data_IF_327609450076
#
_entry.id   IF_327609450076
#
_cell.length_a   1.000
_cell.length_b   1.000
_cell.length_c   1.000
_cell.angle_alpha   90.00
_cell.angle_beta   90.00
_cell.angle_gamma   90.00
#
_symmetry.space_group_name_H-M   'P 1'
#
loop_
_entity.id
_entity.type
_entity.pdbx_description
1 polymer ?
#
# COMPACT_ATOMS: atom_id res chain seq x y z
N UNK A 1 20.88 15.53 -21.12
CA UNK A 1 21.26 15.57 -22.01
C UNK A 1 20.26 16.80 -22.82
N UNK A 2 19.19 16.75 -23.30
CA UNK A 2 18.77 17.76 -24.06
C UNK A 2 18.96 19.31 -23.98
N UNK A 3 19.48 20.12 -22.26
CA UNK A 3 19.72 21.03 -22.20
C UNK A 3 20.91 21.30 -22.66
N UNK A 4 22.24 20.11 -22.60
CA UNK A 4 23.32 20.29 -23.27
C UNK A 4 23.59 20.51 -25.13
N UNK A 5 22.36 19.96 -25.54
CA UNK A 5 22.12 20.10 -27.16
C UNK A 5 21.74 21.35 -27.60
N UNK A 6 20.68 22.17 -26.63
CA UNK A 6 20.35 23.47 -26.71
C UNK A 6 21.36 24.74 -27.03
N UNK A 7 22.07 24.15 -25.53
CA UNK A 7 23.06 25.51 -25.40
C UNK A 7 24.49 25.49 -26.45
N UNK A 8 24.32 23.95 -27.26
CA UNK A 8 25.03 23.91 -28.28
C UNK A 8 24.69 24.85 -29.44
N UNK A 9 23.14 25.08 -29.80
CA UNK A 9 22.44 25.16 -31.15
C UNK A 9 22.76 26.54 -30.79
N UNK A 10 22.05 27.32 -29.55
CA UNK A 10 22.19 28.71 -28.92
C UNK A 10 23.59 29.44 -29.85
N UNK A 11 24.45 28.71 -28.94
CA UNK A 11 25.79 29.78 -29.24
C UNK A 11 26.15 29.13 -30.71
N UNK A 12 25.34 28.77 -31.71
CA UNK A 12 25.89 28.89 -33.23
C UNK A 12 24.93 28.91 -33.66
N UNK A 13 23.41 29.63 -33.80
CA UNK A 13 22.46 30.33 -34.45
C UNK A 13 21.76 31.17 -34.09
N UNK A 14 22.94 31.92 -32.85
CA UNK A 14 22.48 33.25 -32.13
C UNK A 14 20.82 33.50 -31.90
N UNK A 15 20.37 32.62 -31.33
CA UNK A 15 18.65 33.06 -30.38
C UNK A 15 19.58 32.25 -29.06
N UNK A 16 18.08 33.01 -28.61
CA UNK A 16 17.85 32.68 -27.17
C UNK A 16 16.66 31.80 -27.02
N UNK A 17 17.04 30.45 -26.13
CA UNK A 17 15.98 30.20 -25.95
C UNK A 17 15.66 29.46 -24.53
N UNK A 18 15.42 29.80 -23.38
CA UNK A 18 15.09 29.81 -21.74
C UNK A 18 13.77 28.65 -21.68
N UNK A 19 14.10 28.05 -20.85
CA UNK A 19 13.00 26.90 -20.32
C UNK A 19 12.07 28.35 -20.10
N UNK A 20 10.55 27.95 -19.72
CA UNK A 20 9.80 28.10 -19.32
C UNK A 20 10.27 28.38 -17.77
N UNK A 21 9.84 30.18 -17.21
CA UNK A 21 10.34 30.23 -15.71
C UNK A 21 9.74 28.75 -14.47
N UNK A 22 9.19 28.17 -15.10
CA UNK A 22 8.58 27.22 -14.66
C UNK A 22 9.36 25.52 -15.23
N UNK A 23 10.68 25.68 -14.68
CA UNK A 23 11.34 24.58 -13.96
C UNK A 23 10.97 24.73 -12.56
N UNK A 24 9.01 23.86 -12.29
CA UNK A 24 8.96 23.53 -10.96
C UNK A 24 9.92 22.89 -10.33
N UNK A 25 10.78 23.91 -9.14
CA UNK A 25 11.61 23.57 -8.72
C UNK A 25 11.39 22.19 -8.45
N UNK A 26 11.92 20.97 -8.64
CA UNK A 26 11.38 19.30 -8.19
C UNK A 26 11.58 19.32 -6.96
N UNK A 27 10.60 19.72 -6.10
CA UNK A 27 10.75 19.54 -4.57
C UNK A 27 10.96 18.03 -4.19
N UNK A 28 12.03 17.61 -3.71
CA UNK A 28 12.27 16.72 -3.30
C UNK A 28 11.88 16.40 -1.58
N UNK A 29 11.61 17.60 -0.80
CA UNK A 29 11.18 17.86 -0.27
C UNK A 29 10.18 16.95 0.21
N UNK A 30 9.97 15.79 1.53
CA UNK A 30 8.75 15.83 2.12
C UNK A 30 7.84 17.04 2.75
N UNK A 31 6.54 16.95 1.88
CA UNK A 31 5.24 18.00 2.66
C UNK A 31 4.85 17.24 3.67
N UNK A 32 5.04 18.41 4.90
CA UNK A 32 3.96 18.18 6.15
C UNK A 32 2.50 17.93 5.58
N UNK A 33 2.07 16.75 6.47
CA UNK A 33 0.96 16.20 6.66
C UNK A 33 -0.51 17.51 7.21
N UNK A 34 -1.67 17.40 6.56
CA UNK A 34 -2.63 18.03 7.19
C UNK A 34 -2.63 17.70 9.03
N UNK A 35 -2.79 18.24 9.88
CA UNK A 35 -3.35 17.52 11.08
C UNK A 35 -4.47 17.47 11.01
N UNK A 36 -5.10 16.44 11.74
CA UNK A 36 -6.30 15.87 12.34
C UNK A 36 -6.29 16.92 13.23
N UNK A 37 -5.81 16.89 14.33
CA UNK A 37 -5.99 17.75 15.29
C UNK A 37 -4.55 18.93 15.74
N UNK A 38 -5.16 19.82 16.76
CA UNK A 38 -3.86 20.66 16.83
C UNK A 38 -2.99 20.43 17.73
N UNK A 39 -3.08 19.40 18.27
CA UNK A 39 -1.66 18.36 19.31
C UNK A 39 -0.90 17.24 18.78
N UNK A 40 -1.61 17.16 17.63
CA UNK A 40 -1.00 15.62 16.63
C UNK A 40 0.29 16.29 16.39
N UNK A 41 1.35 15.16 16.37
CA UNK A 41 2.65 15.19 15.70
C UNK A 41 2.48 15.19 14.57
N UNK A 42 3.81 15.88 14.17
CA UNK A 42 4.24 16.21 12.84
C UNK A 42 4.49 15.40 11.92
N UNK A 43 4.25 15.42 11.20
CA UNK A 43 3.99 13.79 10.26
C UNK A 43 3.95 14.15 8.72
N UNK A 44 4.97 13.83 7.54
CA UNK A 44 5.02 14.01 6.06
C UNK A 44 4.51 12.91 5.32
N UNK A 45 3.40 13.55 4.36
CA UNK A 45 3.50 13.22 3.14
C UNK A 45 4.26 12.96 1.76
N UNK A 46 4.74 12.60 1.20
CA UNK A 46 5.74 12.93 -0.21
C UNK A 46 5.77 13.90 -0.88
N UNK A 47 7.07 13.86 -0.83
CA UNK A 47 7.55 15.26 -1.78
C UNK A 47 6.38 15.59 -3.54
N UNK A 48 6.22 16.49 -3.52
CA UNK A 48 5.78 17.39 -4.93
C UNK A 48 6.33 16.34 -6.15
N UNK A 49 7.28 15.91 -6.48
CA UNK A 49 8.63 15.36 -6.96
C UNK A 49 8.15 13.76 -7.11
N UNK A 50 7.68 13.42 -6.00
CA UNK A 50 7.41 11.71 -5.55
C UNK A 50 6.00 11.58 -5.67
N UNK A 51 5.03 12.38 -5.92
CA UNK A 51 4.01 11.79 -6.04
C UNK A 51 3.84 12.35 -8.13
N UNK A 52 4.32 13.36 -8.54
CA UNK A 52 4.11 13.17 -9.75
C UNK A 52 4.77 12.08 -10.65
N UNK A 53 6.01 11.50 -10.08
CA UNK A 53 6.24 10.43 -10.74
C UNK A 53 6.10 9.09 -9.94
N UNK A 54 4.92 9.00 -9.31
CA UNK A 54 4.25 7.69 -8.80
C UNK A 54 2.79 8.18 -9.66
N UNK A 55 2.25 9.12 -10.66
CA UNK A 55 1.17 9.36 -11.03
C UNK A 55 1.20 8.73 -12.63
N UNK A 56 0.54 8.34 -13.29
CA UNK A 56 -1.27 7.80 -12.57
C UNK A 56 -0.38 6.61 -12.28
N UNK A 57 -0.98 6.54 -10.86
CA UNK A 57 -1.37 4.90 -10.05
C UNK A 57 -2.18 3.73 -10.65
N UNK A 58 -2.65 4.27 -11.80
CA UNK A 58 -3.48 3.17 -12.30
C UNK A 58 -3.19 3.19 -14.05
N UNK A 59 -1.85 3.03 -14.55
CA UNK A 59 -1.50 3.17 -15.60
C UNK A 59 -2.22 1.74 -16.30
N UNK A 60 -2.81 1.76 -17.12
CA UNK A 60 -4.04 0.72 -18.17
C UNK A 60 -4.45 -0.11 -17.24
N UNK A 61 -4.94 0.51 -16.60
CA UNK A 61 -6.20 0.21 -15.86
C UNK A 61 -7.56 -0.34 -16.51
N UNK A 62 -7.87 -1.77 -16.69
CA UNK A 62 -9.13 -2.13 -17.17
C UNK A 62 -10.57 -2.67 -16.78
N UNK A 63 -11.70 -2.15 -17.38
CA UNK A 63 -12.54 -2.42 -16.61
C UNK A 63 -13.05 -3.99 -16.73
N UNK A 64 -12.99 -4.89 -16.37
CA UNK A 64 -13.43 -6.23 -16.28
C UNK A 64 -14.65 -6.60 -16.77
N UNK A 65 -14.38 -7.11 -17.99
CA UNK A 65 -16.53 -7.60 -18.17
C UNK A 65 -16.72 -8.77 -17.15
N UNK A 66 -17.11 -8.66 -16.29
CA UNK A 66 -18.16 -10.32 -15.79
C UNK A 66 -19.09 -10.91 -16.23
N UNK A 67 -18.45 -12.31 -16.48
CA UNK A 67 -19.48 -12.60 -17.90
C UNK A 67 -20.48 -13.27 -17.21
N UNK A 68 -19.82 -13.82 -15.90
CA UNK A 68 -21.14 -14.95 -14.95
C UNK A 68 -20.63 -14.38 -13.65
N UNK A 69 -21.01 -13.37 -12.60
CA UNK A 69 -20.94 -13.21 -11.81
C UNK A 69 -20.76 -14.24 -10.49
N UNK A 70 -20.43 -13.91 -9.09
CA UNK A 70 -20.47 -14.98 -8.42
C UNK A 70 -21.91 -14.55 -7.51
N UNK A 71 -22.96 -15.69 -7.00
CA UNK A 71 -24.22 -15.41 -6.77
C UNK A 71 -24.53 -16.50 -5.11
N UNK A 72 -23.36 -16.91 -5.06
CA UNK A 72 -23.46 -17.68 -3.17
C UNK A 72 -23.57 -16.55 -2.27
N UNK A 73 -23.13 -16.90 -1.55
CA UNK A 73 -23.05 -15.74 -0.17
C UNK A 73 -21.68 -15.94 0.69
N UNK A 74 -20.99 -16.21 0.38
CA UNK A 74 -18.98 -16.07 0.82
C UNK A 74 -18.52 -14.76 0.19
N UNK A 75 -17.96 -13.98 1.39
CA UNK A 75 -17.72 -12.79 1.30
C UNK A 75 -15.87 -12.59 0.84
N UNK A 76 -15.18 -11.77 1.27
CA UNK A 76 -13.95 -11.47 1.27
C UNK A 76 -13.45 -11.09 2.86
N UNK A 77 -13.01 -11.33 3.38
CA UNK A 77 -12.32 -10.62 4.72
C UNK A 77 -11.44 -9.62 4.44
N UNK A 78 -11.37 -8.18 4.50
CA UNK A 78 -10.28 -7.36 4.37
C UNK A 78 -9.72 -7.46 5.65
N UNK A 79 -7.87 -7.73 5.77
CA UNK A 79 -7.28 -7.54 6.79
C UNK A 79 -6.77 -6.29 6.87
N UNK A 80 -7.24 -5.52 8.04
CA UNK A 80 -6.44 -3.72 7.52
C UNK A 80 -5.49 -2.98 9.14
N UNK A 81 -5.59 -2.14 8.97
CA UNK A 81 -4.24 -1.58 9.94
C UNK A 81 -5.17 -0.57 10.36
N UNK A 82 -5.17 0.19 11.46
CA UNK A 82 -5.75 1.16 11.99
C UNK A 82 -4.65 2.40 11.84
N UNK A 83 -3.20 2.02 12.08
CA UNK A 83 -2.11 3.04 11.91
C UNK A 83 -1.71 3.62 11.13
N UNK A 84 -1.53 4.93 11.25
CA UNK A 84 -1.26 5.82 9.93
C UNK A 84 0.36 6.61 10.17
N UNK A 85 0.95 6.22 11.48
CA UNK A 85 2.07 7.05 11.55
C UNK A 85 3.40 6.12 11.40
N UNK A 86 3.97 6.09 10.73
CA UNK A 86 5.53 5.22 10.51
C UNK A 86 6.91 5.62 10.96
N UNK A 87 7.15 5.29 11.97
CA UNK A 87 8.28 5.71 12.57
C UNK A 87 9.49 5.51 11.51
N UNK A 88 10.08 6.75 10.92
CA UNK A 88 11.12 6.64 10.07
C UNK A 88 12.61 7.28 10.61
N UNK A 89 13.16 7.08 9.89
CA UNK A 89 14.97 7.73 11.05
C UNK A 89 15.34 8.66 9.54
N UNK A 90 15.65 10.10 9.57
CA UNK A 90 16.59 11.23 9.32
C UNK A 90 17.49 11.40 9.73
N UNK A 91 18.84 10.59 9.58
CA UNK A 91 20.00 10.40 10.30
C UNK A 91 19.69 9.92 12.06
N UNK A 92 20.02 10.78 13.17
CA UNK A 92 19.29 10.13 14.45
C UNK A 92 18.32 10.55 15.01
N UNK A 93 17.43 10.99 14.34
CA UNK A 93 16.20 11.55 14.55
C UNK A 93 14.95 10.44 14.08
N UNK A 94 13.81 10.17 14.97
CA UNK A 94 12.86 9.69 14.45
C UNK A 94 12.00 10.79 13.63
N UNK A 95 11.21 10.75 12.33
CA UNK A 95 10.10 11.45 11.98
C UNK A 95 9.32 10.65 11.48
N UNK A 96 8.28 10.68 11.25
CA UNK A 96 6.92 10.13 11.28
C UNK A 96 6.33 10.19 9.19
N UNK A 97 6.56 9.09 8.83
CA UNK A 97 5.39 9.23 7.53
C UNK A 97 4.05 9.45 7.89
N UNK A 98 3.22 10.06 7.32
CA UNK A 98 2.13 9.91 7.33
C UNK A 98 1.44 9.11 6.07
N UNK A 99 0.69 8.08 6.64
CA UNK A 99 0.64 6.66 5.95
C UNK A 99 -0.72 5.71 6.06
N UNK A 100 -0.78 4.92 5.82
CA UNK A 100 -1.91 3.97 6.14
C UNK A 100 -2.06 3.05 4.69
N UNK A 101 -3.55 2.90 4.49
CA UNK A 101 -3.61 2.13 3.36
C UNK A 101 -3.51 2.58 1.76
N UNK A 102 -3.13 2.17 1.05
CA UNK A 102 -2.83 2.73 -0.62
C UNK A 102 -4.27 2.98 -0.80
N UNK A 103 -4.45 4.46 -1.60
CA UNK A 103 -6.08 3.95 -1.99
C UNK A 103 -6.74 3.16 -3.29
N UNK A 104 -6.04 3.14 -4.76
CA UNK A 104 -5.92 2.38 -5.35
C UNK A 104 -5.89 0.73 -5.07
N UNK A 105 -4.83 0.60 -4.23
CA UNK A 105 -4.29 -0.68 -4.28
C UNK A 105 -5.78 -1.27 -2.79
N UNK A 106 -6.20 -0.99 -2.04
CA UNK A 106 -7.40 -1.26 -1.27
C UNK A 106 -8.21 -1.64 -2.54
N UNK A 107 -9.20 -0.14 -3.82
CA UNK A 107 -10.48 0.15 -3.59
C UNK A 107 -10.28 -0.32 -5.11
N UNK A 108 -9.56 -0.26 -5.88
CA UNK A 108 -9.18 -1.56 -7.27
C UNK A 108 -9.83 -2.99 -6.97
N UNK A 109 -9.08 -3.47 -6.09
CA UNK A 109 -9.52 -4.97 -6.01
C UNK A 109 -11.03 -4.92 -5.41
N UNK A 110 -11.27 -4.63 -4.57
CA UNK A 110 -12.86 -4.46 -4.11
C UNK A 110 -13.78 -4.17 -4.74
N UNK A 111 -13.73 -2.87 -6.00
CA UNK A 111 -14.04 -2.67 -7.04
C UNK A 111 -14.67 -3.49 -8.00
N UNK A 112 -13.68 -4.34 -8.35
CA UNK A 112 -13.65 -5.73 -8.90
C UNK A 112 -14.05 -7.12 -8.58
N UNK A 113 -14.24 -7.06 -7.50
CA UNK A 113 -14.78 -8.25 -6.54
C UNK A 113 -16.43 -7.99 -6.74
N UNK A 114 -16.52 -6.49 -6.13
CA UNK A 114 -17.86 -6.17 -5.95
C UNK A 114 -18.44 -6.44 -7.39
N UNK A 115 -17.92 -5.83 -8.16
CA UNK A 115 -18.85 -6.63 -9.88
C UNK A 115 -18.80 -7.75 -9.95
N UNK A 116 -18.04 -8.50 -9.34
CA UNK A 116 -17.67 -9.72 -9.43
C UNK A 116 -18.80 -10.83 -8.51
N UNK A 117 -19.26 -9.72 -7.68
CA UNK A 117 -21.09 -10.75 -6.80
C UNK A 117 -19.94 -10.78 -5.13
N UNK A 118 -19.03 -10.47 -5.20
CA UNK A 118 -18.81 -10.85 -3.55
C UNK A 118 -18.87 -9.44 -2.64
N UNK A 119 -19.53 -9.77 -1.37
CA UNK A 119 -19.23 -8.54 -0.52
C UNK A 119 -18.47 -8.90 0.42
N UNK A 120 -17.93 -7.62 1.42
CA UNK A 120 -16.64 -7.24 2.59
C UNK A 120 -16.85 -7.22 3.61
N UNK A 121 -15.75 -7.96 4.30
CA UNK A 121 -16.12 -7.16 6.16
C UNK A 121 -14.75 -6.78 6.39
N UNK A 122 -14.78 -5.99 7.14
CA UNK A 122 -13.39 -5.46 7.13
C UNK A 122 -12.94 -5.80 8.37
N UNK A 123 -11.64 -5.77 9.15
CA UNK A 123 -10.99 -6.27 10.32
C UNK A 123 -10.06 -5.10 10.51
N UNK A 124 -9.42 -4.57 11.74
CA UNK A 124 -8.23 -4.42 12.47
C UNK A 124 -7.97 -4.78 13.83
N UNK A 125 -6.95 -4.92 14.17
CA UNK A 125 -6.60 -5.38 15.47
C UNK A 125 -7.54 -5.35 16.88
N UNK A 126 -7.78 -3.75 17.00
CA UNK A 126 -9.29 -3.03 17.80
C UNK A 126 -10.43 -2.92 16.99
N UNK A 127 -10.94 -3.09 16.12
CA UNK A 127 -11.88 -2.59 15.19
C UNK A 127 -12.11 -1.22 15.38
N UNK A 128 -10.93 -0.56 15.44
CA UNK A 128 -10.61 1.27 15.44
C UNK A 128 -10.57 1.46 13.81
N UNK A 129 -11.03 2.82 13.64
CA UNK A 129 -11.24 3.21 12.02
C UNK A 129 -9.86 2.73 10.88
N UNK A 130 -10.34 2.02 9.88
CA UNK A 130 -9.10 2.19 9.40
C UNK A 130 -8.43 2.78 8.95
N UNK A 131 -7.01 3.52 8.70
CA UNK A 131 -6.29 4.35 8.07
C UNK A 131 -5.84 3.74 7.08
N UNK A 132 -6.11 5.12 5.87
CA UNK A 132 -5.73 5.30 4.69
C UNK A 132 -5.14 6.18 3.98
N UNK A 133 -3.78 6.11 3.10
CA UNK A 133 -3.01 7.15 2.56
C UNK A 133 -4.04 8.38 1.90
N UNK A 134 -4.81 8.95 2.34
CA UNK A 134 -5.97 10.33 1.68
C UNK A 134 -5.13 10.60 0.58
N UNK A 135 -3.82 10.89 0.19
CA UNK A 135 -3.11 11.94 -0.63
C UNK A 135 -2.92 11.12 -2.20
N UNK A 136 -3.33 9.42 -1.66
CA UNK A 136 -2.93 8.99 -3.16
C UNK A 136 -4.60 8.81 -3.70
N UNK A 137 -5.55 9.28 -3.14
CA UNK A 137 -6.60 9.30 -4.20
C UNK A 137 -6.61 10.28 -5.46
N UNK A 138 -5.78 11.07 -5.53
CA UNK A 138 -5.06 12.02 -6.45
C UNK A 138 -4.36 11.18 -7.45
N UNK A 139 -3.57 10.05 -7.24
CA UNK A 139 -2.96 9.32 -8.11
C UNK A 139 -4.03 8.81 -8.86
N UNK A 140 -5.18 8.46 -8.18
CA UNK A 140 -5.87 7.63 -9.59
C UNK A 140 -6.52 8.02 -10.54
N UNK A 141 -5.63 8.61 -11.27
CA UNK A 141 -5.51 9.89 -12.62
C UNK A 141 -6.66 9.26 -13.58
N UNK A 142 -7.78 10.43 -13.59
CA UNK A 142 -9.19 9.19 -14.95
C UNK A 142 -10.28 8.38 -14.21
N UNK A 143 -9.92 7.88 -13.09
CA UNK A 143 -10.65 6.93 -12.06
C UNK A 143 -11.51 6.98 -10.66
N UNK A 144 -10.33 8.54 -10.33
CA UNK A 144 -10.61 9.00 -8.94
C UNK A 144 -12.04 8.51 -8.51
N UNK A 145 -13.04 9.18 -9.24
CA UNK A 145 -14.76 9.19 -9.22
C UNK A 145 -14.93 7.55 -8.58
N UNK A 146 -14.48 6.59 -9.57
CA UNK A 146 -14.26 4.82 -9.15
C UNK A 146 -13.64 4.09 -8.25
N UNK A 147 -12.98 5.24 -7.36
CA UNK A 147 -12.30 4.75 -6.20
C UNK A 147 -12.96 5.33 -5.18
N UNK A 148 -13.42 6.42 -5.36
CA UNK A 148 -13.83 7.73 -4.39
C UNK A 148 -15.83 6.79 -3.76
N UNK A 149 -16.12 6.44 -5.02
CA UNK A 149 -17.36 5.68 -5.17
C UNK A 149 -17.39 4.30 -4.48
N UNK A 150 -16.42 3.60 -4.79
CA UNK A 150 -16.30 2.71 -4.14
C UNK A 150 -16.08 2.48 -2.41
N UNK A 151 -15.12 3.54 -2.13
CA UNK A 151 -14.68 4.03 -0.81
C UNK A 151 -16.35 3.84 0.23
N UNK A 152 -16.99 5.30 -0.93
CA UNK A 152 -18.40 5.34 -0.08
C UNK A 152 -19.53 4.63 -0.11
N UNK A 153 -19.49 3.80 -0.94
CA UNK A 153 -19.72 2.46 -0.67
C UNK A 153 -19.83 1.40 0.55
N UNK A 154 -18.63 2.03 1.35
CA UNK A 154 -18.14 0.84 2.24
C UNK A 154 -17.42 1.59 3.35
N UNK A 155 -17.70 3.35 3.70
CA UNK A 155 -17.69 4.08 4.56
C UNK A 155 -17.94 3.61 6.06
N UNK A 156 -19.10 3.49 6.06
CA UNK A 156 -19.48 2.74 7.67
C UNK A 156 -19.14 1.95 8.14
N UNK A 157 -18.46 0.42 7.34
CA UNK A 157 -17.50 -0.73 7.82
C UNK A 157 -16.07 -0.25 7.79
N UNK A 158 -15.34 0.75 6.81
CA UNK A 158 -14.00 0.76 7.51
C UNK A 158 -13.66 2.15 8.42
N UNK A 159 -15.03 3.03 8.83
CA UNK A 159 -14.85 3.12 10.19
C UNK A 159 -15.13 2.53 11.39
N UNK A 160 -16.23 0.96 11.43
CA UNK A 160 -16.47 0.53 12.14
C UNK A 160 -16.03 -1.44 11.59
N UNK A 161 -14.38 -1.25 11.82
CA UNK A 161 -14.19 -2.51 10.98
C UNK A 161 -14.60 -3.52 12.69
N UNK A 162 -14.46 -5.10 12.43
CA UNK A 162 -14.78 -5.85 13.13
C UNK A 162 -12.79 -5.65 13.99
N UNK A 163 -13.19 -6.36 15.19
CA UNK A 163 -11.79 -6.81 15.96
C UNK A 163 -11.07 -7.88 15.35
N UNK A 164 -9.61 -8.19 15.30
CA UNK A 164 -9.28 -9.59 14.90
C UNK A 164 -9.71 -10.91 16.17
N UNK A 165 -9.46 -10.28 17.63
CA UNK A 165 -9.85 -11.17 18.25
C UNK A 165 -11.37 -11.83 18.10
N UNK A 166 -12.56 -11.39 17.70
CA UNK A 166 -13.48 -11.40 17.52
C UNK A 166 -14.01 -12.63 16.39
N UNK A 167 -12.95 -12.45 15.59
CA UNK A 167 -12.85 -13.50 14.35
C UNK A 167 -12.23 -15.39 14.60
N UNK A 168 -13.48 -15.84 14.68
CA UNK A 168 -13.37 -16.96 15.46
C UNK A 168 -13.63 -17.93 14.64
N UNK A 169 -13.74 -17.93 13.52
CA UNK A 169 -13.85 -19.06 11.87
C UNK A 169 -13.96 -18.10 11.04
N UNK A 170 -13.82 -18.80 9.48
CA UNK A 170 -13.95 -17.85 8.00
C UNK A 170 -14.71 -18.60 7.31
N UNK A 171 -15.87 -19.42 8.24
CA UNK A 171 -16.50 -20.42 7.01
C UNK A 171 -17.92 -19.32 6.06
N UNK A 172 -17.61 -18.28 6.12
CA UNK A 172 -18.43 -16.92 5.60
C UNK A 172 -17.29 -16.09 4.81
N UNK A 173 -16.34 -16.90 4.66
CA UNK A 173 -15.03 -15.88 3.18
C UNK A 173 -14.74 -16.85 2.59
N UNK A 174 -14.62 -16.74 1.33
CA UNK A 174 -14.01 -17.25 0.00
C UNK A 174 -12.37 -17.09 0.25
N UNK A 175 -12.14 -15.76 0.61
CA UNK A 175 -10.56 -14.98 0.60
C UNK A 175 -10.43 -14.29 1.86
N UNK A 176 -9.30 -14.21 2.32
CA UNK A 176 -8.77 -13.18 2.96
C UNK A 176 -7.66 -12.23 2.16
N UNK A 177 -7.92 -10.85 2.22
CA UNK A 177 -7.63 -9.79 1.47
C UNK A 177 -6.87 -8.60 2.28
N UNK A 178 -5.03 -8.09 2.31
CA UNK A 178 -4.34 -7.36 2.87
C UNK A 178 -3.85 -6.69 1.75
N UNK A 179 -4.54 -5.39 1.71
CA UNK A 179 -4.07 -4.31 1.15
C UNK A 179 -2.69 -3.74 1.36
N UNK A 180 -1.91 -2.97 0.52
CA UNK A 180 -0.68 -2.46 0.95
C UNK A 180 -0.45 -1.18 1.28
N UNK A 181 -0.08 0.02 0.51
CA UNK A 181 0.74 0.81 1.52
C UNK A 181 1.42 0.60 2.36
N UNK A 182 2.05 2.08 3.32
CA UNK A 182 3.28 1.29 4.36
C UNK A 182 2.91 1.34 5.32
N UNK A 183 1.08 1.24 5.80
CA UNK A 183 0.29 0.69 6.95
C UNK A 183 0.65 -0.46 7.75
N UNK A 184 0.93 -1.13 6.67
CA UNK A 184 1.00 -2.96 7.23
C UNK A 184 2.32 -2.98 7.65
N UNK A 185 3.67 -2.44 7.43
CA UNK A 185 4.54 -1.84 8.25
C UNK A 185 4.98 -1.70 9.53
N UNK A 186 3.61 -1.09 9.78
CA UNK A 186 3.49 -0.32 11.05
C UNK A 186 3.35 -1.41 12.15
N UNK A 187 2.16 -1.90 12.15
CA UNK A 187 1.95 -3.34 13.15
C UNK A 187 1.06 -4.48 12.91
N UNK A 188 0.65 -4.55 11.78
CA UNK A 188 -0.12 -6.11 11.23
C UNK A 188 0.88 -7.23 11.40
N UNK A 189 2.11 -7.17 11.42
CA UNK A 189 3.24 -8.44 11.55
C UNK A 189 3.28 -8.69 12.98
N UNK A 190 2.83 -7.77 13.71
CA UNK A 190 3.13 -8.15 15.18
C UNK A 190 1.87 -8.75 15.71
N UNK A 191 1.13 -9.21 15.01
CA UNK A 191 -0.62 -9.08 16.00
C UNK A 191 -0.55 -11.23 15.91
N UNK A 192 -0.82 -11.16 17.07
CA UNK A 192 -0.67 -12.77 17.41
C UNK A 192 -2.54 -13.16 16.83
N UNK A 193 -3.11 -12.27 16.83
CA UNK A 193 -4.59 -12.37 16.45
C UNK A 193 -4.77 -12.51 15.26
N UNK A 194 -3.69 -11.50 14.36
CA UNK A 194 -4.06 -11.82 12.93
C UNK A 194 -3.54 -12.63 12.60
N UNK A 195 -2.01 -13.37 12.98
CA UNK A 195 -0.98 -14.47 12.92
C UNK A 195 -2.48 -15.62 12.80
N UNK A 196 -3.27 -15.81 13.56
CA UNK A 196 -4.36 -17.02 14.40
C UNK A 196 -5.58 -16.78 12.86
N UNK A 197 -5.67 -15.69 12.33
CA UNK A 197 -6.84 -15.63 11.39
C UNK A 197 -5.70 -16.26 10.32
N UNK A 198 -4.95 -16.00 9.52
CA UNK A 198 -4.03 -16.28 8.59
C UNK A 198 -3.49 -17.45 8.82
N UNK A 199 -3.17 -18.24 9.80
CA UNK A 199 -3.03 -19.63 10.08
C UNK A 199 -4.61 -20.71 9.84
N UNK A 200 -5.78 -20.12 10.25
CA UNK A 200 -6.76 -20.64 9.44
C UNK A 200 -6.97 -20.40 8.31
N UNK A 201 -6.67 -19.62 7.88
CA UNK A 201 -6.99 -19.34 6.42
C UNK A 201 -6.30 -20.22 5.36
N UNK A 202 -5.12 -20.22 6.16
CA UNK A 202 -4.14 -21.20 5.52
C UNK A 202 -4.97 -22.77 5.13
N UNK A 203 -4.85 -23.01 6.71
CA UNK A 203 -5.58 -24.14 6.99
C UNK A 203 -6.48 -25.13 6.08
N UNK A 204 -7.80 -23.99 6.30
CA UNK A 204 -8.63 -24.05 5.13
C UNK A 204 -8.45 -24.06 3.56
N UNK A 205 -7.54 -23.67 3.46
CA UNK A 205 -7.06 -23.81 2.02
C UNK A 205 -8.02 -22.40 1.06
N UNK A 206 -8.11 -21.51 2.10
CA UNK A 206 -8.75 -19.99 1.68
C UNK A 206 -7.49 -19.53 1.04
N UNK A 207 -8.47 -18.82 0.02
CA UNK A 207 -7.02 -17.60 -0.87
C UNK A 207 -6.69 -16.66 -0.05
N UNK A 208 -5.51 -16.54 -0.08
CA UNK A 208 -5.00 -15.32 0.62
C UNK A 208 -4.51 -13.86 -0.74
N UNK A 209 -5.05 -12.80 -0.79
CA UNK A 209 -4.58 -11.89 -1.69
C UNK A 209 -3.76 -11.04 -0.83
N UNK A 210 -2.80 -10.66 -1.55
CA UNK A 210 -2.06 -9.20 -0.76
C UNK A 210 -1.41 -8.41 -1.79
N UNK A 211 -0.89 -7.50 -1.71
CA UNK A 211 0.06 -6.39 -2.81
C UNK A 211 0.96 -5.49 -2.13
N UNK A 212 1.70 -4.94 -2.66
CA UNK A 212 2.74 -3.90 -2.30
C UNK A 212 3.51 -4.49 -0.70
N UNK A 213 3.01 -3.65 0.22
CA UNK A 213 3.88 -4.13 1.53
C UNK A 213 2.53 -4.94 2.25
N UNK A 214 1.64 -4.83 1.84
CA UNK A 214 0.52 -5.68 2.61
C UNK A 214 1.11 -7.27 3.00
N UNK A 215 2.32 -8.04 2.05
CA UNK A 215 2.29 -9.03 2.19
C UNK A 215 3.13 -9.13 3.62
N UNK A 216 3.75 -7.92 4.26
CA UNK A 216 4.35 -8.06 5.46
C UNK A 216 3.03 -8.79 6.97
N UNK A 217 2.19 -8.72 6.74
CA UNK A 217 1.26 -8.97 7.66
C UNK A 217 1.24 -10.41 7.57
N UNK A 218 2.04 -11.17 7.00
CA UNK A 218 2.39 -12.61 6.79
C UNK A 218 3.19 -13.45 7.77
N UNK A 219 3.81 -12.31 8.07
CA UNK A 219 4.64 -12.64 8.91
C UNK A 219 4.25 -12.87 10.61
N UNK A 220 3.14 -12.32 10.94
CA UNK A 220 2.26 -12.25 12.25
C UNK A 220 2.04 -14.10 12.16
N UNK A 221 1.94 -15.19 11.44
CA UNK A 221 1.59 -15.93 10.72
C UNK A 221 2.29 -16.83 12.01
N UNK A 222 3.67 -16.91 11.56
CA UNK A 222 4.76 -17.37 12.46
C UNK A 222 4.88 -16.95 13.75
N UNK A 223 4.09 -16.43 14.56
CA UNK A 223 3.70 -15.91 16.06
C UNK A 223 3.61 -17.22 16.66
N UNK A 224 2.70 -17.92 15.72
CA UNK A 224 2.06 -18.81 16.58
C UNK A 224 2.93 -20.24 16.16
N UNK A 225 4.05 -20.54 15.82
CA UNK A 225 4.71 -21.43 15.58
C UNK A 225 5.46 -21.51 13.98
N UNK A 226 5.21 -22.81 13.39
CA UNK A 226 5.52 -23.25 12.31
C UNK A 226 5.18 -22.00 11.25
N UNK A 227 6.14 -21.69 10.15
CA UNK A 227 5.46 -20.39 9.55
C UNK A 227 4.71 -21.22 8.25
N UNK A 228 3.31 -20.99 7.77
CA UNK A 228 2.75 -21.56 7.27
C UNK A 228 3.20 -21.25 5.92
N UNK A 229 3.82 -20.08 5.56
CA UNK A 229 3.69 -19.95 4.04
C UNK A 229 4.91 -19.67 3.71
N UNK A 230 6.30 -20.93 4.26
CA UNK A 230 7.70 -21.07 3.99
C UNK A 230 7.56 -21.97 2.86
N UNK A 231 8.33 -21.27 1.94
CA UNK A 231 8.44 -22.08 0.51
C UNK A 231 7.55 -21.36 -0.57
N UNK A 232 6.61 -20.49 -0.46
CA UNK A 232 5.25 -19.82 -1.08
C UNK A 232 6.46 -19.01 -1.75
N UNK A 233 5.86 -18.46 -3.24
CA UNK A 233 6.31 -17.54 -3.77
C UNK A 233 5.32 -16.27 -4.17
N UNK A 234 6.05 -15.11 -3.85
CA UNK A 234 5.20 -14.13 -3.96
C UNK A 234 6.12 -12.72 -4.45
N UNK A 235 5.39 -12.14 -4.96
CA UNK A 235 5.81 -11.13 -5.12
C UNK A 235 5.51 -9.64 -3.69
N UNK A 236 6.39 -8.56 -4.12
CA UNK A 236 6.51 -7.73 -2.90
C UNK A 236 7.11 -6.33 -3.35
N UNK A 237 6.63 -5.25 -2.51
CA UNK A 237 7.12 -4.06 -3.03
C UNK A 237 8.85 -4.64 -2.30
N UNK A 238 9.81 -4.08 -3.09
CA UNK A 238 11.55 -4.69 -3.05
C UNK A 238 11.79 -3.17 -1.97
N UNK A 239 12.42 -4.08 -0.89
CA UNK A 239 13.08 -3.01 0.22
C UNK A 239 14.17 -2.10 -0.54
N UNK A 240 14.79 -2.85 -1.74
CA UNK A 240 15.49 -1.46 -2.73
C UNK A 240 15.25 -0.26 -2.50
N UNK A 241 13.43 -0.44 -3.23
CA UNK A 241 12.87 1.18 -3.48
C UNK A 241 12.71 1.33 -2.23
N UNK A 242 11.69 0.92 -1.50
CA UNK A 242 12.18 1.99 0.21
C UNK A 242 13.35 1.98 0.47
N UNK A 243 14.53 1.77 0.17
CA UNK A 243 15.87 2.17 0.93
C UNK A 243 16.27 3.60 -0.15
N UNK A 244 15.82 3.35 -1.36
CA UNK A 244 15.51 4.38 -2.52
C UNK A 244 14.84 6.05 -2.31
N UNK A 245 13.81 5.40 -1.90
CA UNK A 245 12.84 6.42 -1.93
C UNK A 245 12.86 7.55 -0.57
N UNK A 246 13.52 7.89 0.25
CA UNK A 246 13.98 8.98 0.74
C UNK A 246 14.44 9.98 -0.27
N UNK A 247 15.75 9.78 -1.29
CA UNK A 247 16.65 10.26 -1.66
C UNK A 247 15.55 11.39 -3.09
N UNK A 248 14.15 10.60 -3.03
CA UNK A 248 13.31 11.65 -3.98
C UNK A 248 12.36 12.27 -2.96
N UNK A 249 12.18 12.28 -1.51
CA UNK A 249 11.17 12.81 -0.59
C UNK A 249 10.02 11.57 -0.53
N UNK A 250 9.81 10.77 -1.45
CA UNK A 250 8.33 9.77 -0.75
C UNK A 250 8.35 9.58 0.57
N UNK A 251 9.61 9.02 1.23
CA UNK A 251 9.29 8.74 2.53
C UNK A 251 10.33 9.98 3.01
N UNK A 252 9.99 10.26 4.35
CA UNK A 252 10.97 11.53 5.07
C UNK A 252 12.23 10.88 5.66
N UNK A 253 12.41 9.81 5.42
CA UNK A 253 13.02 9.30 6.68
C UNK A 253 13.82 7.85 5.73
N UNK A 254 14.47 6.81 7.02
CA UNK A 254 14.52 5.52 6.38
C UNK A 254 13.77 4.33 6.78
N UNK A 255 13.22 3.51 6.51
CA UNK A 255 12.90 2.42 7.54
C UNK A 255 14.13 1.51 8.04
N UNK A 256 13.36 0.96 9.22
CA UNK A 256 14.72 0.24 9.69
C UNK A 256 14.81 -1.40 9.14
N UNK A 257 15.66 -2.09 9.69
CA UNK A 257 15.97 -3.33 9.22
C UNK A 257 14.68 -4.45 9.66
N UNK A 258 13.76 -4.10 10.67
CA UNK A 258 12.85 -4.73 11.29
C UNK A 258 11.52 -4.14 10.04
N UNK A 259 11.60 -3.05 9.71
CA UNK A 259 10.48 -2.69 8.82
C UNK A 259 10.89 -3.71 6.93
N UNK A 260 11.58 -3.52 7.00
CA UNK A 260 11.97 -4.40 5.62
C UNK A 260 10.95 -5.35 5.60
N UNK A 261 9.90 -5.74 4.68
CA UNK A 261 9.07 -6.39 4.33
C UNK A 261 10.09 -7.92 3.60
N UNK A 262 10.85 -7.06 2.70
CA UNK A 262 10.96 -8.34 1.54
C UNK A 262 11.92 -9.59 2.56
N UNK A 263 12.85 -8.60 3.41
CA UNK A 263 14.09 -9.50 3.70
C UNK A 263 13.80 -10.49 5.11
N UNK A 264 12.59 -9.93 5.76
CA UNK A 264 12.09 -10.51 6.72
C UNK A 264 11.04 -11.32 6.45
N UNK A 265 10.48 -11.35 4.90
CA UNK A 265 9.92 -12.65 4.55
C UNK A 265 10.79 -13.88 4.32
N UNK A 266 12.10 -13.41 3.49
CA UNK A 266 13.01 -14.32 2.56
C UNK A 266 13.55 -15.23 4.26
N UNK A 267 13.75 -14.12 5.27
CA UNK A 267 14.28 -15.34 6.09
C UNK A 267 13.11 -16.08 7.01
N UNK A 268 11.65 -15.69 6.66
CA UNK A 268 10.92 -17.33 7.03
C UNK A 268 10.84 -18.16 6.19
N UNK A 269 11.46 -17.96 5.17
CA UNK A 269 11.85 -19.33 4.12
C UNK A 269 10.54 -18.60 2.50
N UNK A 270 10.20 -17.71 2.47
CA UNK A 270 9.39 -17.21 1.19
C UNK A 270 10.45 -17.20 0.01
N UNK A 271 10.23 -17.23 -1.33
CA UNK A 271 10.58 -16.85 -2.52
C UNK A 271 10.04 -16.00 -2.82
N UNK A 272 10.77 -14.72 -3.18
CA UNK A 272 10.57 -13.47 -3.83
C UNK A 272 10.51 -13.42 -4.79
N UNK A 273 10.10 -13.43 -5.75
CA UNK A 273 10.55 -13.41 -7.44
C UNK A 273 10.61 -12.23 -8.11
N UNK A 274 10.27 -10.88 -7.48
CA UNK A 274 10.51 -9.67 -8.14
C UNK A 274 11.98 -9.16 -7.89
N UNK A 275 12.22 -7.90 -7.98
CA UNK A 275 13.42 -7.41 -7.60
C UNK A 275 13.41 -5.98 -8.02
N UNK A 276 12.14 -5.69 -8.76
CA UNK A 276 12.15 -4.02 -9.10
C UNK A 276 10.27 -4.06 -8.69
N UNK A 277 10.07 -3.11 -8.77
CA UNK A 277 8.77 -2.37 -8.60
C UNK A 277 8.12 -2.99 -10.54
N UNK A 278 7.00 -3.40 -10.22
CA UNK A 278 6.29 -3.97 -11.53
C UNK A 278 4.47 -4.22 -10.94
N UNK A 279 4.22 -4.39 -12.77
CA UNK A 279 2.82 -4.91 -12.32
C UNK A 279 2.55 -6.06 -12.33
N UNK A 280 3.28 -6.85 -11.76
CA UNK A 280 3.35 -8.52 -11.95
C UNK A 280 2.73 -9.14 -11.06
N UNK A 281 2.31 -10.17 -11.25
CA UNK A 281 1.39 -11.10 -10.26
C UNK A 281 1.82 -12.68 -9.87
N UNK A 282 2.03 -13.15 -8.79
CA UNK A 282 1.82 -14.70 -8.61
C UNK A 282 0.62 -15.07 -8.31
N UNK A 283 0.76 -16.13 -8.46
CA UNK A 283 -0.61 -16.97 -7.93
C UNK A 283 -0.48 -18.40 -7.62
#
# INVERSE_FOLDING_TARGET
LAVAALEVLQTKFDFEATLPAEVVAMNMDPQLAPRRTENETDSYIPSTYALNVSSPAMVDFQELTVIRPYNGTLKILVLATSEWLLDVMDGSQTVFFNTGHHTTEMFVPLHHFSRSGFDFDFATQEGNEIALEEWTFDLAVGYEDVIQAMRDSVSDRLATPQKFDDITNLDAYAAVFIPGGHGPVIDLHLHESLGRILRMAHAQNLTTISLCHGPNALRSAALGGDFPYSGYKIRIFPDMADDWSPTVGYLPGYITEAMKAEANLKALGVEVENTEMDDSVSV
#
